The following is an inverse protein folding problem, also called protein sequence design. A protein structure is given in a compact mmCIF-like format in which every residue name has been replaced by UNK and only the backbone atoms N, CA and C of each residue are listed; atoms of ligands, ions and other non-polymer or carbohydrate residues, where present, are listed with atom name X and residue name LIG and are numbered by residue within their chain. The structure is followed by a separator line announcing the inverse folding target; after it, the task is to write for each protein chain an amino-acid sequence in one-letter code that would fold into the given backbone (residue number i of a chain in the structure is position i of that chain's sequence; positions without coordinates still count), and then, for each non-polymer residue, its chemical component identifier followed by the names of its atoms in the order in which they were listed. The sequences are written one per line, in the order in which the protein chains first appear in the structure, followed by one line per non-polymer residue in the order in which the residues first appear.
data_IF_401952623091
#
_entry.id   IF_401952623091
#
_cell.length_a   1.000
_cell.length_b   1.000
_cell.length_c   1.000
_cell.angle_alpha   90.00
_cell.angle_beta   90.00
_cell.angle_gamma   90.00
#
_symmetry.space_group_name_H-M   'P 1'
#
loop_
_entity.id
_entity.type
_entity.pdbx_description
1 polymer ?
#
# COMPACT_ATOMS: atom_id res chain seq x y z
N UNK A 1 -9.16 70.73 4.73
CA UNK A 1 -9.16 70.76 3.14
C UNK A 1 -8.76 69.51 2.32
N UNK A 2 -9.61 68.96 1.47
CA UNK A 2 -9.45 68.13 -0.02
C UNK A 2 -10.56 66.90 0.45
N UNK A 3 -11.64 67.19 -0.42
CA UNK A 3 -12.25 66.77 -1.29
C UNK A 3 -12.09 65.10 -1.48
N UNK A 4 -13.39 64.85 -1.57
CA UNK A 4 -13.98 63.65 -1.87
C UNK A 4 -13.94 63.24 -3.31
N UNK A 5 -13.82 61.99 -4.00
CA UNK A 5 -14.25 61.55 -5.27
C UNK A 5 -14.74 59.78 -5.13
N UNK A 6 -15.66 60.14 -5.74
CA UNK A 6 -16.72 58.85 -5.88
C UNK A 6 -16.92 58.35 -7.68
N UNK A 7 -16.89 57.37 -7.67
CA UNK A 7 -17.77 56.55 -8.28
C UNK A 7 -17.03 56.37 -9.89
N UNK A 8 -17.18 54.79 -10.39
CA UNK A 8 -17.98 54.43 -11.57
C UNK A 8 -16.70 53.00 -12.21
N UNK A 9 -16.88 52.20 -11.60
CA UNK A 9 -16.10 50.81 -12.75
C UNK A 9 -16.63 49.88 -12.23
N UNK A 10 -18.12 50.00 -12.27
CA UNK A 10 -19.25 48.22 -12.68
C UNK A 10 -19.72 48.34 -13.17
N UNK A 11 -19.71 47.85 -14.57
CA UNK A 11 -20.82 47.91 -15.48
C UNK A 11 -20.26 47.28 -17.03
N UNK A 12 -19.38 46.92 -17.07
CA UNK A 12 -18.70 46.11 -18.58
C UNK A 12 -18.58 44.71 -18.53
N UNK A 13 -18.52 43.75 -17.40
CA UNK A 13 -18.26 41.89 -17.36
C UNK A 13 -19.30 41.37 -17.54
N UNK A 14 -20.67 41.99 -17.93
CA UNK A 14 -22.08 40.74 -18.16
C UNK A 14 -22.77 40.93 -19.56
N UNK A 15 -21.41 41.33 -20.26
CA UNK A 15 -22.06 41.63 -21.57
C UNK A 15 -21.35 40.91 -22.93
N UNK A 16 -19.80 39.90 -22.17
CA UNK A 16 -18.70 38.90 -22.84
C UNK A 16 -19.32 37.24 -23.20
N UNK A 17 -19.93 37.26 -21.93
CA UNK A 17 -20.46 35.46 -21.87
C UNK A 17 -21.99 35.32 -22.56
N UNK A 18 -22.51 36.47 -23.26
CA UNK A 18 -23.51 35.98 -24.65
C UNK A 18 -23.16 35.31 -25.37
N UNK A 19 -21.86 35.36 -25.95
CA UNK A 19 -21.43 35.47 -27.39
C UNK A 19 -21.05 34.92 -27.67
N UNK A 20 -20.72 33.47 -27.06
CA UNK A 20 -20.03 32.04 -26.89
C UNK A 20 -20.94 30.48 -26.91
N UNK A 21 -22.22 31.01 -26.61
CA UNK A 21 -23.12 29.51 -26.41
C UNK A 21 -23.44 29.47 -27.58
N UNK A 22 -24.02 30.04 -28.68
CA UNK A 22 -24.69 30.25 -29.52
C UNK A 22 -24.18 29.80 -31.07
N UNK A 23 -23.10 28.94 -30.70
CA UNK A 23 -22.50 28.26 -32.31
C UNK A 23 -21.84 26.44 -31.99
N UNK A 24 -23.05 26.04 -31.41
CA UNK A 24 -23.25 24.67 -31.00
C UNK A 24 -24.62 24.31 -31.12
N UNK A 25 -25.28 24.41 -31.39
CA UNK A 25 -26.67 23.97 -31.74
C UNK A 25 -27.26 23.30 -33.37
N UNK A 26 -26.54 23.56 -34.02
CA UNK A 26 -26.99 23.13 -35.26
C UNK A 26 -26.07 22.05 -35.77
N UNK A 27 -25.33 21.63 -35.03
CA UNK A 27 -24.97 20.11 -35.86
C UNK A 27 -25.28 18.76 -35.46
N UNK A 28 -26.62 19.00 -34.40
CA UNK A 28 -26.43 17.63 -33.87
C UNK A 28 -27.96 17.20 -33.82
N UNK A 29 -28.77 17.42 -35.25
CA UNK A 29 -30.20 16.98 -35.48
C UNK A 29 -29.78 16.32 -36.76
N UNK A 30 -29.34 14.96 -36.25
CA UNK A 30 -29.45 14.15 -37.28
C UNK A 30 -29.01 12.34 -36.53
N UNK A 31 -29.65 11.99 -35.89
CA UNK A 31 -29.94 11.08 -35.56
C UNK A 31 -31.23 10.52 -34.29
N UNK A 32 -32.03 9.19 -35.08
CA UNK A 32 -33.64 9.76 -34.26
C UNK A 32 -32.96 8.71 -32.96
N UNK A 33 -33.81 9.34 -32.20
CA UNK A 33 -33.91 8.99 -30.66
C UNK A 33 -34.53 7.91 -30.29
N UNK A 34 -33.52 6.74 -30.05
CA UNK A 34 -33.95 5.53 -29.40
C UNK A 34 -33.75 5.85 -28.12
N UNK A 35 -34.92 6.35 -27.24
CA UNK A 35 -34.95 6.87 -26.01
C UNK A 35 -35.34 5.10 -24.86
N UNK A 36 -34.07 4.86 -24.35
CA UNK A 36 -34.19 3.69 -23.43
C UNK A 36 -33.08 4.50 -22.85
N UNK A 37 -33.48 5.24 -22.07
CA UNK A 37 -32.49 6.10 -20.34
C UNK A 37 -32.60 5.01 -20.12
N UNK A 38 -31.68 4.19 -19.97
CA UNK A 38 -30.99 3.15 -18.62
C UNK A 38 -30.30 4.49 -17.90
N UNK A 39 -30.33 4.93 -16.40
CA UNK A 39 -30.64 5.49 -15.84
C UNK A 39 -29.41 4.34 -15.07
N UNK A 40 -27.89 4.41 -15.41
CA UNK A 40 -26.76 3.91 -14.89
C UNK A 40 -26.72 4.67 -13.55
N UNK A 41 -27.32 3.95 -12.90
CA UNK A 41 -27.37 3.91 -11.05
C UNK A 41 -25.94 3.78 -10.92
N UNK A 42 -24.76 4.45 -10.48
CA UNK A 42 -23.50 4.71 -10.04
C UNK A 42 -24.25 4.33 -8.74
N UNK A 43 -23.86 2.86 -8.05
CA UNK A 43 -24.08 2.34 -6.82
C UNK A 43 -22.68 2.85 -6.51
N UNK A 44 -22.47 3.75 -5.53
CA UNK A 44 -21.54 4.10 -4.80
C UNK A 44 -21.28 2.72 -3.73
N UNK A 45 -20.21 2.04 -3.82
CA UNK A 45 -20.03 0.85 -3.02
C UNK A 45 -20.43 1.66 -1.39
N UNK A 46 -21.48 0.97 -0.92
CA UNK A 46 -21.28 1.63 0.74
C UNK A 46 -19.77 1.16 1.52
N UNK A 47 -19.74 1.63 2.12
CA UNK A 47 -18.52 2.06 2.50
C UNK A 47 -18.51 0.89 4.22
N UNK A 48 -17.93 -0.31 3.93
CA UNK A 48 -17.69 -1.47 4.45
C UNK A 48 -17.64 -0.54 5.75
N UNK A 49 -18.45 -1.30 7.06
CA UNK A 49 -17.61 -0.54 8.10
C UNK A 49 -16.60 -1.82 8.72
N UNK A 50 -15.72 -1.49 9.19
CA UNK A 50 -15.04 -2.50 10.18
C UNK A 50 -15.65 -3.15 11.28
N UNK A 51 -15.54 -4.05 11.62
CA UNK A 51 -16.04 -5.34 12.76
C UNK A 51 -14.67 -5.88 13.44
N UNK A 52 -14.31 -5.42 14.22
CA UNK A 52 -12.93 -6.51 15.28
C UNK A 52 -13.53 -7.46 14.70
N UNK A 53 -14.50 -8.20 15.45
CA UNK A 53 -14.98 -9.69 15.55
C UNK A 53 -14.54 -10.45 14.26
N UNK A 54 -14.85 -9.75 13.31
CA UNK A 54 -15.09 -9.99 12.02
C UNK A 54 -13.24 -10.03 11.27
N UNK A 55 -12.39 -9.39 11.92
CA UNK A 55 -11.34 -8.64 11.56
C UNK A 55 -10.73 -8.32 9.85
N UNK A 56 -9.88 -8.97 9.84
CA UNK A 56 -9.22 -8.69 8.10
C UNK A 56 -8.45 -9.33 7.88
N UNK A 57 -7.84 -9.61 6.35
CA UNK A 57 -7.29 -10.74 5.70
C UNK A 57 -6.15 -9.63 5.48
N UNK A 58 -4.84 -10.20 5.71
CA UNK A 58 -3.56 -9.81 5.07
C UNK A 58 -3.03 -11.19 3.97
N UNK A 59 -2.89 -10.54 3.17
CA UNK A 59 -1.86 -11.40 1.89
C UNK A 59 -0.68 -10.80 1.66
N UNK A 60 0.49 -11.50 2.03
CA UNK A 60 1.54 -11.48 1.06
C UNK A 60 1.80 -12.42 -0.28
N UNK A 61 1.86 -11.63 -1.04
CA UNK A 61 2.20 -11.71 -2.74
C UNK A 61 3.45 -12.40 -3.07
N UNK A 62 4.41 -11.31 -3.12
CA UNK A 62 5.83 -11.54 -3.11
C UNK A 62 6.35 -10.44 -2.55
N UNK A 63 7.72 -10.95 -2.96
CA UNK A 63 9.09 -10.01 -2.64
C UNK A 63 10.23 -9.91 -3.98
N UNK A 64 9.94 -8.40 -4.63
CA UNK A 64 10.93 -8.40 -5.66
C UNK A 64 12.20 -7.64 -5.42
N UNK A 65 13.29 -7.42 -6.14
CA UNK A 65 14.29 -6.58 -6.28
C UNK A 65 15.62 -7.46 -4.91
N UNK A 66 15.38 -8.53 -4.72
CA UNK A 66 16.08 -9.63 -3.88
C UNK A 66 17.62 -9.61 -4.08
N UNK A 67 18.70 -9.70 -3.31
CA UNK A 67 20.26 -9.89 -3.58
C UNK A 67 20.11 -11.51 -4.18
N UNK A 68 20.77 -11.49 -5.41
CA UNK A 68 21.60 -12.91 -6.15
C UNK A 68 21.63 -14.35 -5.12
N UNK A 69 22.40 -13.89 -3.98
CA UNK A 69 22.81 -14.61 -3.07
C UNK A 69 22.09 -15.28 -1.37
N UNK A 70 20.29 -14.61 -1.92
CA UNK A 70 19.39 -15.48 -1.30
C UNK A 70 18.65 -16.40 -1.93
N UNK A 71 18.58 -17.48 -1.08
CA UNK A 71 18.25 -19.22 -1.80
C UNK A 71 16.58 -18.90 -1.58
N UNK A 72 16.25 -19.09 0.03
CA UNK A 72 15.06 -19.09 0.01
C UNK A 72 14.49 -17.77 1.01
N UNK A 73 13.17 -17.19 1.22
CA UNK A 73 13.00 -16.81 2.18
C UNK A 73 11.77 -17.09 2.83
N UNK A 74 11.42 -16.71 3.62
CA UNK A 74 10.49 -16.67 5.11
C UNK A 74 10.19 -15.11 5.46
N UNK A 75 9.20 -14.95 5.96
CA UNK A 75 8.60 -13.78 6.95
C UNK A 75 8.56 -14.31 7.69
N UNK A 76 8.47 -13.45 8.70
CA UNK A 76 8.27 -13.14 10.70
C UNK A 76 7.03 -11.85 10.74
N UNK A 77 5.43 -12.17 10.97
CA UNK A 77 4.66 -11.09 11.30
C UNK A 77 4.05 -11.29 12.21
N UNK A 78 4.01 -10.15 12.97
CA UNK A 78 2.59 -9.89 13.74
C UNK A 78 1.80 -8.41 13.47
N UNK A 79 0.68 -8.24 14.43
CA UNK A 79 0.14 -7.33 14.20
C UNK A 79 0.91 -6.35 15.98
N UNK A 80 1.02 -5.48 15.48
CA UNK A 80 1.68 -4.57 17.15
C UNK A 80 1.31 -3.17 17.07
N UNK A 81 1.63 -2.88 18.11
CA UNK A 81 1.24 -1.11 18.54
C UNK A 81 2.94 -0.59 18.49
N UNK A 82 2.61 0.44 17.47
CA UNK A 82 3.72 1.31 17.09
C UNK A 82 4.56 1.88 18.18
N UNK A 83 5.88 1.78 18.70
CA UNK A 83 6.36 1.94 19.54
C UNK A 83 6.73 0.79 20.24
N UNK A 84 6.00 -0.33 20.20
CA UNK A 84 5.97 -1.29 21.20
C UNK A 84 6.15 -2.65 20.22
N UNK A 85 7.19 -2.85 20.07
CA UNK A 85 7.79 -3.43 18.77
C UNK A 85 8.45 -4.88 19.47
N UNK A 86 7.65 -6.18 19.59
CA UNK A 86 8.34 -7.45 19.84
C UNK A 86 7.89 -8.10 18.61
N UNK A 87 9.05 -9.07 19.16
CA UNK A 87 9.44 -10.27 17.92
C UNK A 87 7.75 -10.64 17.62
N UNK A 88 7.83 -11.61 15.94
CA UNK A 88 6.89 -11.69 15.54
C UNK A 88 6.69 -13.45 16.17
N UNK A 89 5.01 -13.28 16.15
CA UNK A 89 4.63 -14.85 16.26
C UNK A 89 4.18 -15.32 15.58
N UNK A 90 3.96 -15.15 14.14
CA UNK A 90 3.49 -15.40 13.31
C UNK A 90 5.10 -15.95 11.84
N UNK A 91 4.49 -16.70 11.26
CA UNK A 91 5.68 -17.04 10.35
C UNK A 91 4.93 -17.79 8.86
N UNK A 92 5.46 -17.25 8.07
CA UNK A 92 5.33 -18.19 6.62
C UNK A 92 6.06 -19.33 6.53
N UNK A 93 5.65 -20.23 5.26
CA UNK A 93 6.45 -21.30 4.80
C UNK A 93 7.80 -20.70 4.33
N UNK A 94 8.67 -21.67 4.06
CA UNK A 94 9.81 -20.80 3.52
C UNK A 94 9.71 -21.09 1.63
N UNK A 95 9.91 -19.89 1.12
CA UNK A 95 9.71 -19.62 -0.50
C UNK A 95 10.93 -19.80 -0.74
N UNK A 96 10.89 -20.77 -2.41
CA UNK A 96 12.41 -20.57 -2.83
C UNK A 96 12.14 -19.11 -4.20
N UNK A 97 13.26 -18.64 -3.89
CA UNK A 97 13.73 -17.37 -4.38
C UNK A 97 14.39 -17.62 -6.27
N UNK A 98 13.47 -17.09 -6.93
CA UNK A 98 13.68 -17.35 -8.60
C UNK A 98 14.64 -15.66 -9.14
N UNK A 99 15.63 -15.80 -10.08
CA UNK A 99 16.46 -15.28 -10.81
C UNK A 99 15.17 -14.50 -11.78
N UNK A 100 15.29 -13.37 -11.34
CA UNK A 100 14.08 -12.18 -11.98
C UNK A 100 14.96 -11.20 -13.06
N UNK A 101 16.08 -10.60 -12.56
CA UNK A 101 17.27 -9.90 -13.50
C UNK A 101 18.88 -10.88 -13.61
N UNK A 102 19.47 -10.23 -13.88
CA UNK A 102 21.17 -10.33 -13.61
C UNK A 102 21.43 -9.88 -12.31
N UNK A 103 20.84 -8.76 -11.43
CA UNK A 103 21.30 -8.43 -10.27
C UNK A 103 20.30 -8.23 -9.60
N UNK A 104 18.79 -9.32 -9.46
CA UNK A 104 18.00 -9.44 -8.65
C UNK A 104 17.16 -10.71 -8.75
N UNK A 105 16.94 -10.74 -7.75
CA UNK A 105 15.88 -12.18 -7.75
C UNK A 105 14.35 -11.66 -6.92
N UNK A 106 13.25 -12.51 -7.14
CA UNK A 106 12.03 -12.21 -6.80
C UNK A 106 11.43 -13.45 -6.10
N UNK A 107 10.62 -13.38 -5.01
CA UNK A 107 9.91 -14.61 -4.36
C UNK A 107 8.38 -14.61 -4.44
N UNK A 108 8.14 -15.74 -4.74
CA UNK A 108 6.39 -15.62 -4.70
C UNK A 108 5.68 -16.20 -3.52
N UNK A 109 4.88 -15.79 -2.91
CA UNK A 109 4.80 -16.24 -1.86
C UNK A 109 3.01 -16.57 -1.58
N UNK A 110 2.81 -15.91 -1.79
CA UNK A 110 0.88 -16.19 -1.99
C UNK A 110 0.22 -16.92 -0.41
N UNK A 111 0.66 -16.32 0.23
CA UNK A 111 0.26 -16.99 1.61
C UNK A 111 -0.85 -15.52 2.39
N UNK A 112 -1.83 -16.53 3.14
CA UNK A 112 -2.64 -15.52 3.21
C UNK A 112 -3.03 -15.28 5.07
N UNK A 113 -3.90 -14.42 5.83
CA UNK A 113 -3.78 -14.93 7.24
C UNK A 113 -4.85 -14.28 7.62
N UNK A 114 -5.66 -14.28 8.48
CA UNK A 114 -6.94 -13.49 9.19
C UNK A 114 -6.30 -13.18 10.47
N UNK A 115 -7.22 -11.56 10.49
CA UNK A 115 -6.79 -10.97 12.01
C UNK A 115 -7.86 -10.43 12.32
N UNK A 116 -8.42 -11.37 13.59
CA UNK A 116 -9.70 -11.05 14.54
C UNK A 116 -9.26 -10.49 15.95
N UNK A 117 -10.54 -9.94 16.07
CA UNK A 117 -10.47 -8.73 17.40
C UNK A 117 -9.49 -7.67 17.43
N UNK A 118 -8.49 -6.88 16.94
CA UNK A 118 -8.33 -5.82 15.99
C UNK A 118 -8.90 -4.60 16.21
N UNK A 119 -8.72 -3.83 17.63
CA UNK A 119 -9.16 -2.49 17.67
C UNK A 119 -9.13 -1.49 16.51
N UNK A 120 -9.68 -0.61 16.26
CA UNK A 120 -9.61 0.57 15.08
C UNK A 120 -8.51 1.45 15.61
N UNK A 121 -7.26 1.31 16.12
CA UNK A 121 -6.00 1.83 16.67
C UNK A 121 -5.52 2.62 15.60
N UNK A 122 -5.72 3.75 15.20
CA UNK A 122 -4.55 4.35 14.53
C UNK A 122 -2.75 3.78 14.35
N UNK A 123 -2.26 3.36 15.44
CA UNK A 123 -1.33 2.93 15.92
C UNK A 123 -0.58 1.53 15.77
N UNK A 124 -2.03 0.82 15.55
CA UNK A 124 -1.57 -0.61 15.01
C UNK A 124 -1.42 -0.57 13.96
N UNK A 125 -0.12 -1.65 13.72
CA UNK A 125 0.78 -1.67 12.46
C UNK A 125 0.60 -3.38 12.07
N UNK A 126 1.02 -3.91 10.84
CA UNK A 126 1.55 -4.77 10.50
C UNK A 126 3.05 -5.13 10.76
N UNK A 127 4.06 -5.36 10.99
CA UNK A 127 5.04 -5.24 11.57
C UNK A 127 5.60 -6.81 10.89
N UNK A 128 6.65 -6.83 9.85
CA UNK A 128 6.91 -8.01 9.53
C UNK A 128 8.36 -7.68 8.87
N UNK A 129 9.17 -8.99 9.70
CA UNK A 129 10.60 -9.10 9.23
C UNK A 129 10.76 -10.52 8.09
N UNK A 130 12.09 -10.07 7.19
CA UNK A 130 12.39 -10.92 5.94
C UNK A 130 13.39 -11.60 6.56
N UNK A 131 13.53 -13.00 6.39
CA UNK A 131 14.70 -14.15 6.97
C UNK A 131 15.05 -14.52 5.50
N UNK A 132 15.87 -14.30 5.37
CA UNK A 132 16.76 -15.26 4.13
C UNK A 132 17.84 -16.71 4.73
N UNK A 133 17.45 -17.46 3.38
CA UNK A 133 18.67 -18.98 3.65
C UNK A 133 19.71 -18.22 2.62
N UNK A 134 20.64 -18.05 3.33
CA UNK A 134 22.14 -17.51 2.63
C UNK A 134 23.28 -18.60 2.83
N UNK A 135 23.80 -18.97 1.66
CA UNK A 135 24.82 -19.48 1.75
C UNK A 135 26.27 -19.32 2.59
N UNK A 136 26.93 -19.26 3.38
CA UNK A 136 27.91 -19.32 4.16
C UNK A 136 29.10 -19.47 3.70
N UNK A 137 29.80 -19.24 2.65
CA UNK A 137 30.79 -19.39 2.22
C UNK A 137 32.03 -19.08 3.31
N UNK A 138 32.24 -19.90 4.00
CA UNK A 138 33.28 -19.80 5.24
C UNK A 138 34.68 -20.20 4.73
N UNK A 139 35.72 -19.41 4.14
CA UNK A 139 37.05 -19.65 3.57
C UNK A 139 37.52 -21.23 3.47
N UNK A 140 37.30 -21.59 4.46
CA UNK A 140 38.08 -23.11 4.55
C UNK A 140 36.73 -24.38 4.80
N UNK A 141 35.92 -24.25 4.53
CA UNK A 141 35.14 -25.50 4.94
C UNK A 141 34.48 -25.90 3.40
N UNK A 142 34.92 -27.63 3.80
CA UNK A 142 34.13 -28.02 2.07
C UNK A 142 32.77 -27.95 1.86
N UNK A 143 32.06 -27.96 3.06
CA UNK A 143 30.43 -27.80 2.92
C UNK A 143 30.06 -26.68 3.21
N UNK A 144 28.94 -26.04 2.16
CA UNK A 144 28.61 -25.25 1.99
C UNK A 144 26.95 -25.34 3.06
N UNK A 145 26.73 -24.40 4.05
CA UNK A 145 26.01 -24.60 5.37
C UNK A 145 24.90 -23.50 5.08
N UNK A 146 23.59 -23.80 4.85
CA UNK A 146 22.76 -22.74 4.63
C UNK A 146 22.22 -21.78 5.95
N UNK A 147 22.42 -20.61 6.20
CA UNK A 147 22.12 -19.93 7.45
C UNK A 147 20.76 -19.45 7.32
N UNK A 148 20.48 -19.61 8.04
CA UNK A 148 19.05 -18.15 8.17
C UNK A 148 19.40 -17.04 8.85
N UNK A 149 19.14 -15.94 7.92
CA UNK A 149 19.30 -14.48 8.47
C UNK A 149 18.21 -13.07 8.22
N UNK A 150 17.86 -12.44 9.40
CA UNK A 150 16.82 -11.78 9.51
C UNK A 150 17.95 -10.74 8.51
N UNK A 151 17.42 -10.33 6.74
CA UNK A 151 18.14 -9.21 6.33
C UNK A 151 17.23 -7.95 5.78
N UNK A 152 15.83 -7.90 6.48
CA UNK A 152 15.29 -6.65 6.52
C UNK A 152 14.06 -6.55 7.29
N UNK A 153 13.35 -5.50 7.51
CA UNK A 153 11.89 -5.51 8.14
C UNK A 153 10.99 -4.53 6.94
N UNK A 154 9.88 -4.25 7.19
CA UNK A 154 8.86 -3.72 6.76
C UNK A 154 7.54 -3.37 7.80
N UNK A 155 6.58 -2.49 7.60
CA UNK A 155 5.66 -2.17 8.81
C UNK A 155 4.95 -1.26 7.72
N UNK A 156 3.13 -1.42 8.35
CA UNK A 156 2.39 -0.47 7.48
C UNK A 156 1.09 -0.56 8.53
N UNK A 157 0.45 0.87 8.76
CA UNK A 157 -0.14 0.89 9.20
C UNK A 157 -2.09 0.39 8.87
N UNK A 158 -2.43 -0.50 9.92
CA UNK A 158 -3.79 -1.52 9.54
C UNK A 158 -4.95 0.01 9.72
N UNK A 159 -5.11 0.85 10.28
CA UNK A 159 -6.33 1.73 9.91
C UNK A 159 -5.51 3.25 9.72
N UNK A 160 -6.05 3.75 9.02
CA UNK A 160 -6.26 5.35 8.25
C UNK A 160 -6.54 6.21 9.54
N UNK A 161 -5.52 7.70 9.98
CA UNK A 161 -5.12 7.86 10.64
C UNK A 161 -6.84 9.20 10.45
N UNK A 162 -7.17 9.03 9.81
CA UNK A 162 -8.30 10.29 9.36
C UNK A 162 -9.95 9.71 9.77
N UNK A 163 -10.03 8.76 9.75
CA UNK A 163 -11.59 7.96 9.76
C UNK A 163 -11.41 7.08 10.24
N UNK A 164 -10.14 6.48 10.82
CA UNK A 164 -10.25 4.98 12.04
C UNK A 164 -10.47 3.46 10.85
N UNK A 165 -10.82 4.11 9.40
CA UNK A 165 -11.04 2.80 8.58
C UNK A 165 -10.11 1.65 8.26
N UNK A 166 -10.55 0.89 8.03
CA UNK A 166 -9.51 -0.34 7.92
C UNK A 166 -8.32 0.42 6.36
N UNK A 167 -7.37 0.41 6.14
CA UNK A 167 -6.33 0.86 5.56
C UNK A 167 -6.24 -0.47 4.22
N UNK A 168 -7.61 -0.54 3.69
CA UNK A 168 -7.54 -1.60 2.79
C UNK A 168 -6.90 -0.86 1.27
N UNK A 169 -6.43 -2.20 0.53
CA UNK A 169 -5.76 -1.91 -0.84
C UNK A 169 -4.48 -2.49 -0.89
N UNK A 170 -3.68 -2.52 -2.03
CA UNK A 170 -2.60 -3.41 -2.43
C UNK A 170 -1.18 -2.05 -2.04
N UNK A 171 -0.59 -2.80 -1.48
CA UNK A 171 0.82 -2.38 -0.63
C UNK A 171 2.00 -2.62 -1.41
N UNK A 172 3.13 -1.36 -1.82
CA UNK A 172 4.11 -1.60 -2.64
C UNK A 172 5.02 -1.59 -0.89
N UNK A 173 5.78 -2.13 -0.19
CA UNK A 173 6.32 -1.35 0.95
C UNK A 173 8.11 -2.01 0.33
N UNK A 174 8.31 -1.11 1.04
CA UNK A 174 10.34 -0.67 0.59
C UNK A 174 10.65 -1.60 1.70
N UNK A 175 11.26 -1.94 1.94
CA UNK A 175 12.64 -3.47 3.05
C UNK A 175 13.71 -2.41 3.21
N UNK A 176 13.71 -2.35 4.77
CA UNK A 176 14.80 -1.24 5.29
C UNK A 176 15.39 -2.40 6.24
N UNK A 177 16.87 -2.34 6.16
CA UNK A 177 18.20 -2.69 6.35
C UNK A 177 17.73 -3.77 7.99
N UNK A 178 18.07 -4.73 8.20
CA UNK A 178 18.06 -5.31 9.98
C UNK A 178 18.86 -4.69 10.83
N UNK A 179 20.22 -3.82 10.35
CA UNK A 179 20.23 -2.70 11.04
C UNK A 179 19.82 -1.82 11.57
N UNK A 180 18.78 -1.57 11.11
CA UNK A 180 18.35 -0.13 11.06
C UNK A 180 17.08 -0.40 12.16
N UNK A 181 17.27 0.39 13.31
CA UNK A 181 16.23 0.37 14.17
C UNK A 181 15.07 0.65 13.49
N UNK A 182 13.59 -0.03 13.81
CA UNK A 182 12.40 0.62 13.26
C UNK A 182 12.20 1.44 14.24
N UNK A 183 12.18 2.27 15.48
CA UNK A 183 11.56 3.30 16.04
C UNK A 183 12.21 4.48 15.50
N UNK A 184 13.14 4.59 14.78
CA UNK A 184 13.90 5.49 14.36
C UNK A 184 13.44 6.19 12.66
N UNK A 185 12.57 5.29 12.30
CA UNK A 185 11.60 5.46 10.97
C UNK A 185 10.54 6.37 11.30
N UNK A 186 10.25 6.70 12.66
CA UNK A 186 9.42 8.10 13.29
C UNK A 186 9.93 9.20 13.33
N UNK A 187 11.13 9.14 13.40
CA UNK A 187 11.93 10.39 13.97
C UNK A 187 12.49 11.13 12.70
N UNK A 188 12.69 10.46 11.94
CA UNK A 188 14.36 11.42 10.88
C UNK A 188 13.60 10.61 9.49
N UNK A 189 12.50 9.50 9.13
CA UNK A 189 12.90 8.73 7.79
C UNK A 189 14.21 7.84 7.94
N UNK A 190 14.18 6.64 7.10
CA UNK A 190 14.74 5.88 6.55
C UNK A 190 15.53 5.68 5.11
N UNK A 191 16.45 5.38 4.94
CA UNK A 191 17.06 5.17 3.82
C UNK A 191 16.74 4.24 3.34
N UNK A 192 15.83 3.80 2.50
CA UNK A 192 15.48 2.23 1.96
C UNK A 192 16.86 1.84 1.46
N UNK A 193 17.27 0.32 2.71
CA UNK A 193 18.55 -0.45 2.00
C UNK A 193 18.00 -1.74 1.19
N UNK A 194 18.47 -1.57 -0.10
CA UNK A 194 18.41 -2.14 -1.59
C UNK A 194 16.72 -1.71 -1.95
N UNK A 195 16.79 -2.12 -3.64
CA UNK A 195 15.62 -1.71 -4.24
C UNK A 195 14.66 -2.52 -3.87
N UNK A 196 14.57 -3.60 -2.78
CA UNK A 196 13.49 -4.72 -2.52
C UNK A 196 12.07 -4.16 -2.29
N UNK A 197 10.98 -4.65 -2.36
CA UNK A 197 9.90 -4.84 -1.89
C UNK A 197 8.99 -5.57 -2.19
N UNK A 198 8.07 -5.58 -0.91
CA UNK A 198 7.33 -6.88 -0.93
C UNK A 198 5.72 -6.15 -0.95
N UNK A 199 5.32 -6.79 -1.64
CA UNK A 199 3.84 -6.70 -2.37
C UNK A 199 3.03 -7.22 -0.72
N UNK A 200 1.73 -6.49 -0.84
CA UNK A 200 0.87 -6.91 -0.04
C UNK A 200 -0.50 -6.57 -0.06
N UNK A 201 -1.76 -7.24 0.08
CA UNK A 201 -2.57 -6.72 -0.25
C UNK A 201 -3.70 -7.09 1.80
N UNK A 202 -4.40 -6.06 1.97
CA UNK A 202 -5.53 -5.39 3.27
C UNK A 202 -6.43 -5.44 2.69
N UNK A 203 -7.41 -6.36 3.02
CA UNK A 203 -8.87 -6.77 2.92
C UNK A 203 -9.30 -6.97 3.69
N UNK A 204 -10.81 -6.69 3.70
CA UNK A 204 -12.18 -7.60 4.17
C UNK A 204 -12.11 -8.91 4.20
N UNK A 205 -12.58 -9.43 5.31
CA UNK A 205 -12.81 -10.81 5.01
C UNK A 205 -13.90 -11.26 4.01
N UNK A 206 -14.83 -10.68 3.22
CA UNK A 206 -15.56 -11.07 2.93
C UNK A 206 -15.16 -10.44 1.41
N UNK A 207 -14.29 -9.72 1.15
CA UNK A 207 -13.52 -8.95 -0.15
C UNK A 207 -12.70 -9.82 -0.53
N UNK A 208 -13.44 -9.77 -2.11
CA UNK A 208 -12.26 -10.70 -3.02
C UNK A 208 -11.37 -9.91 -3.02
N UNK A 209 -10.10 -10.51 -3.47
CA UNK A 209 -8.84 -10.26 -3.24
C UNK A 209 -8.54 -10.50 -4.66
N UNK A 210 -8.82 -9.93 -5.60
CA UNK A 210 -8.45 -9.79 -7.03
C UNK A 210 -7.59 -8.55 -7.02
#
# INVERSE_FOLDING_TARGET
MGRYLTGQSQTKELQSQIYHGKRLKEFLTQYPHDKSETQDFVIKPEMQQYNPYEGFIVQFDRIYGLPQNFNKIKLFYDIQLKGLLTKPSKETSSHQTQNYSYKHKQCEINEKDLFVNINQDPSTIIYVEIWAEVINQQKNKLYEIPIQKMVGWTMIECFKCSDRQLNNGNFKLPIYNSQLDPLSLTRYGLPSILEAHLFLRIGYKNQQMI
#
